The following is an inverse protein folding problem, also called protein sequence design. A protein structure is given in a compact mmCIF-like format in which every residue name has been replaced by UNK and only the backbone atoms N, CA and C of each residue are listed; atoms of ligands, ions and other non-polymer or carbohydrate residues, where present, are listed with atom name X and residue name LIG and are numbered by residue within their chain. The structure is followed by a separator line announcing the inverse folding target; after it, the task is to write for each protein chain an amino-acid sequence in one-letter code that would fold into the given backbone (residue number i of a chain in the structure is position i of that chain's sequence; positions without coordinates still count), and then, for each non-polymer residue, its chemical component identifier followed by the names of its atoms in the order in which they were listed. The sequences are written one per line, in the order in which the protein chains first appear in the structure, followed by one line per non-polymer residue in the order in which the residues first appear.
data_IF_628543458343
#
_entry.id   IF_628543458343
#
_cell.length_a   1.000
_cell.length_b   1.000
_cell.length_c   1.000
_cell.angle_alpha   90.00
_cell.angle_beta   90.00
_cell.angle_gamma   90.00
#
_symmetry.space_group_name_H-M   'P 1'
#
loop_
_entity.id
_entity.type
_entity.pdbx_description
1 polymer ?
#
# COMPACT_ATOMS: atom_id res chain seq x y z
N UNK A 1 9.50 28.85 -15.45
CA UNK A 1 9.22 27.12 -15.40
C UNK A 1 7.99 27.18 -14.11
N UNK A 2 7.34 26.15 -14.82
CA UNK A 2 5.84 25.97 -13.80
C UNK A 2 6.10 24.55 -13.84
N UNK A 3 5.63 23.81 -12.77
CA UNK A 3 5.41 22.41 -12.19
C UNK A 3 4.21 22.46 -12.01
N UNK A 4 3.78 21.38 -12.74
CA UNK A 4 1.83 21.48 -12.98
C UNK A 4 1.73 20.45 -11.96
N UNK A 5 1.46 19.99 -10.89
CA UNK A 5 0.75 18.94 -10.15
C UNK A 5 -0.99 18.65 -11.20
N UNK A 6 -0.95 17.19 -10.76
CA UNK A 6 -1.96 16.78 -11.66
C UNK A 6 -3.45 16.46 -10.64
N UNK A 7 -3.87 17.31 -10.34
CA UNK A 7 -5.17 17.80 -9.60
C UNK A 7 -6.27 18.42 -10.00
N UNK A 8 -7.54 17.81 -9.68
CA UNK A 8 -9.11 18.27 -10.57
C UNK A 8 -9.63 18.18 -8.94
N UNK A 9 -11.31 19.23 -9.01
CA UNK A 9 -11.70 19.35 -8.09
C UNK A 9 -12.32 17.95 -7.04
N UNK A 10 -11.53 17.05 -7.79
CA UNK A 10 -12.06 15.69 -7.04
C UNK A 10 -10.61 15.11 -6.11
N UNK A 11 -9.61 16.00 -6.18
CA UNK A 11 -8.32 15.56 -5.58
C UNK A 11 -7.32 15.34 -6.86
N UNK A 12 -5.80 14.27 -6.19
CA UNK A 12 -5.27 13.83 -6.98
C UNK A 12 -5.57 12.90 -8.10
N UNK A 13 -4.96 13.19 -9.03
CA UNK A 13 -5.11 11.80 -10.69
C UNK A 13 -4.32 10.09 -10.07
N UNK A 14 -5.82 9.64 -9.89
CA UNK A 14 -5.07 8.14 -9.06
C UNK A 14 -4.64 7.29 -10.83
N UNK A 15 -6.27 7.52 -11.94
CA UNK A 15 -6.08 6.51 -12.94
C UNK A 15 -4.83 7.28 -13.83
N UNK A 16 -4.68 6.47 -14.91
CA UNK A 16 -3.92 6.77 -15.98
C UNK A 16 -4.98 7.66 -16.81
N UNK A 17 -6.45 7.72 -17.13
CA UNK A 17 -7.40 8.80 -18.13
C UNK A 17 -7.45 9.49 -16.95
N UNK A 18 -7.05 9.59 -15.63
CA UNK A 18 -7.05 10.91 -15.08
C UNK A 18 -6.36 11.57 -15.78
N UNK A 19 -5.30 10.84 -14.82
CA UNK A 19 -3.74 11.79 -15.51
C UNK A 19 -4.01 12.41 -16.69
N UNK A 20 -4.30 11.39 -17.97
CA UNK A 20 -3.92 12.05 -19.48
C UNK A 20 -5.41 13.24 -19.71
N UNK A 21 -6.26 13.16 -19.09
CA UNK A 21 -7.28 14.21 -19.33
C UNK A 21 -6.80 15.30 -18.62
N UNK A 22 -6.27 15.07 -17.42
CA UNK A 22 -6.20 16.63 -16.50
C UNK A 22 -5.06 17.65 -17.11
N UNK A 23 -3.73 16.18 -17.40
CA UNK A 23 -2.87 16.72 -18.32
C UNK A 23 -3.10 17.45 -19.65
N UNK A 24 -3.93 17.40 -20.47
CA UNK A 24 -4.69 18.19 -21.64
C UNK A 24 -4.71 19.48 -20.95
N UNK A 25 -5.68 19.51 -20.14
CA UNK A 25 -6.40 20.44 -19.84
C UNK A 25 -5.74 21.54 -19.09
N UNK A 26 -4.93 21.09 -18.18
CA UNK A 26 -3.88 22.19 -17.39
C UNK A 26 -3.22 22.71 -18.40
N UNK A 27 -2.51 21.70 -19.43
CA UNK A 27 -1.30 22.65 -20.13
C UNK A 27 -1.95 23.44 -21.72
N UNK A 28 -3.15 23.16 -21.51
CA UNK A 28 -4.33 24.14 -22.95
C UNK A 28 -4.24 25.11 -21.26
N UNK A 29 -4.58 25.56 -20.22
CA UNK A 29 -4.43 26.66 -19.64
C UNK A 29 -3.48 27.40 -19.17
N UNK A 30 -2.13 26.46 -19.12
CA UNK A 30 -0.64 27.40 -19.03
C UNK A 30 -0.46 27.81 -20.57
N UNK A 31 -0.64 27.38 -21.61
CA UNK A 31 -0.30 28.03 -22.61
C UNK A 31 -1.33 29.05 -23.45
N UNK A 32 -2.55 29.25 -22.47
CA UNK A 32 -3.51 30.35 -22.73
C UNK A 32 -3.14 31.36 -22.21
N UNK A 33 -2.02 31.53 -21.17
CA UNK A 33 -1.68 32.38 -19.64
C UNK A 33 -0.21 32.42 -20.68
N UNK A 34 0.59 32.31 -21.61
CA UNK A 34 1.55 32.45 -22.15
C UNK A 34 2.83 31.58 -21.74
N UNK A 35 2.73 30.89 -21.29
CA UNK A 35 3.42 29.84 -20.92
C UNK A 35 4.26 29.24 -22.21
N UNK A 36 5.21 28.77 -22.05
CA UNK A 36 5.84 28.20 -23.60
C UNK A 36 5.85 26.64 -23.23
N UNK A 37 5.84 25.45 -23.60
CA UNK A 37 5.78 23.86 -23.71
C UNK A 37 7.13 23.61 -22.97
N UNK A 38 8.14 24.07 -23.20
CA UNK A 38 9.29 23.99 -22.62
C UNK A 38 9.39 24.60 -21.00
N UNK A 39 8.45 25.31 -20.67
CA UNK A 39 9.03 26.04 -19.15
C UNK A 39 7.62 25.17 -18.85
N UNK A 40 7.07 24.04 -19.21
CA UNK A 40 6.39 23.51 -18.42
C UNK A 40 6.65 21.94 -17.73
N UNK A 41 6.64 21.92 -16.99
CA UNK A 41 6.80 20.36 -16.34
C UNK A 41 5.90 19.83 -15.38
N UNK A 42 5.17 18.45 -15.83
CA UNK A 42 4.18 18.15 -15.47
C UNK A 42 4.33 16.93 -14.76
N UNK A 43 3.59 16.95 -13.38
CA UNK A 43 3.77 15.78 -12.07
C UNK A 43 2.82 15.10 -11.92
N UNK A 44 2.82 14.05 -12.79
CA UNK A 44 1.52 12.83 -12.75
C UNK A 44 1.65 12.21 -11.28
N UNK A 45 1.70 13.12 -10.23
CA UNK A 45 1.40 12.18 -9.09
C UNK A 45 2.06 10.91 -8.90
N UNK A 46 3.41 10.83 -8.35
CA UNK A 46 3.94 9.33 -7.86
C UNK A 46 3.15 9.42 -6.24
N UNK A 47 2.35 8.24 -7.10
CA UNK A 47 1.19 7.42 -5.75
C UNK A 47 2.19 6.23 -5.05
N UNK A 48 1.48 5.35 -3.83
CA UNK A 48 2.08 4.91 -3.36
C UNK A 48 1.53 3.01 -3.87
N UNK A 49 2.68 2.70 -4.18
CA UNK A 49 2.35 1.21 -4.25
C UNK A 49 2.50 0.04 -3.23
N UNK A 50 1.98 -1.39 -3.00
CA UNK A 50 2.52 -2.56 -2.49
C UNK A 50 1.40 -2.15 -1.39
N UNK A 51 0.80 -1.60 -1.22
CA UNK A 51 -0.21 -0.85 0.02
C UNK A 51 -1.03 -2.29 0.70
N UNK A 52 -1.39 -3.04 -0.34
CA UNK A 52 -2.31 -4.43 -0.01
C UNK A 52 -3.70 -3.80 -0.27
N UNK A 53 -4.09 -2.38 -1.13
CA UNK A 53 -5.37 -1.81 -1.42
C UNK A 53 -5.27 -2.51 -2.87
N UNK A 54 -6.52 -2.67 -3.25
CA UNK A 54 -7.03 -3.27 -4.65
C UNK A 54 -6.76 -1.91 -5.62
N UNK A 55 -7.00 -1.29 -4.94
CA UNK A 55 -7.42 0.59 -6.01
C UNK A 55 -5.78 1.28 -5.96
N UNK A 56 -4.74 0.76 -5.77
CA UNK A 56 -3.68 1.19 -5.29
C UNK A 56 -2.68 0.40 -6.46
N UNK A 57 -3.20 -1.02 -6.78
CA UNK A 57 -2.71 -1.85 -7.49
C UNK A 57 -1.76 -1.44 -8.49
N UNK A 58 -2.33 -0.53 -10.12
CA UNK A 58 -2.01 -0.07 -10.92
C UNK A 58 -0.89 0.89 -10.79
N UNK A 59 -0.98 2.29 -9.61
CA UNK A 59 0.12 3.26 -9.80
C UNK A 59 0.89 3.50 -10.27
N UNK A 60 2.04 2.79 -10.47
CA UNK A 60 2.92 3.10 -10.98
C UNK A 60 3.25 2.79 -12.18
N UNK A 61 2.36 1.40 -13.16
CA UNK A 61 1.99 1.42 -14.13
C UNK A 61 1.57 2.42 -14.90
N UNK A 62 0.51 3.30 -14.30
CA UNK A 62 -0.58 4.57 -14.93
C UNK A 62 0.15 5.68 -14.61
N UNK A 63 1.58 6.10 -13.62
CA UNK A 63 2.54 7.09 -14.07
C UNK A 63 3.35 6.83 -15.28
N UNK A 64 3.69 5.52 -15.24
CA UNK A 64 4.74 5.26 -16.16
C UNK A 64 3.79 5.01 -17.79
N UNK A 65 2.77 4.99 -17.84
CA UNK A 65 1.92 5.16 -18.86
C UNK A 65 2.14 6.26 -19.51
N UNK A 66 1.18 7.22 -18.46
CA UNK A 66 1.23 8.83 -18.06
C UNK A 66 2.21 9.52 -18.49
N UNK A 67 3.68 8.99 -18.01
CA UNK A 67 4.39 9.79 -18.40
C UNK A 67 4.96 9.40 -20.43
N UNK A 68 4.50 8.31 -21.15
CA UNK A 68 4.94 8.27 -22.34
C UNK A 68 3.80 9.09 -22.99
N UNK A 69 2.28 9.11 -22.32
CA UNK A 69 1.72 9.71 -23.09
C UNK A 69 1.65 11.64 -22.91
N UNK A 70 2.16 11.77 -21.74
CA UNK A 70 2.19 13.35 -22.01
C UNK A 70 3.41 14.17 -22.44
N UNK A 71 4.47 12.99 -22.59
CA UNK A 71 5.62 13.49 -23.53
C UNK A 71 5.41 13.45 -25.02
N UNK A 72 5.05 12.29 -25.77
CA UNK A 72 4.29 12.19 -26.70
C UNK A 72 3.22 12.85 -27.46
N UNK A 73 2.41 13.23 -26.44
CA UNK A 73 1.64 13.75 -27.07
C UNK A 73 0.94 15.64 -26.69
N UNK A 74 1.70 16.16 -25.31
CA UNK A 74 1.73 17.07 -25.48
C UNK A 74 2.98 18.12 -25.47
N UNK A 75 4.69 17.49 -25.71
CA UNK A 75 5.78 17.59 -25.36
C UNK A 75 6.45 18.19 -24.50
N UNK A 76 5.77 18.23 -23.45
CA UNK A 76 5.60 19.19 -22.03
C UNK A 76 6.74 18.02 -21.31
N UNK A 77 7.82 18.27 -20.82
CA UNK A 77 8.58 17.67 -19.33
C UNK A 77 7.95 17.37 -18.69
N UNK A 78 8.55 15.64 -18.06
CA UNK A 78 7.86 15.23 -16.67
C UNK A 78 8.54 15.21 -15.69
N UNK A 79 7.76 15.30 -14.32
CA UNK A 79 8.66 15.09 -13.04
C UNK A 79 7.95 14.37 -12.31
N UNK A 80 8.47 14.08 -11.00
CA UNK A 80 7.59 13.39 -9.56
C UNK A 80 8.35 13.41 -8.40
N UNK A 81 7.70 13.37 -7.40
CA UNK A 81 8.27 12.92 -6.17
C UNK A 81 8.54 11.26 -6.08
N UNK A 82 9.77 10.61 -6.11
CA UNK A 82 9.63 9.21 -6.21
C UNK A 82 9.68 8.73 -4.99
N UNK A 83 10.23 9.08 -4.00
CA UNK A 83 9.86 8.54 -2.40
C UNK A 83 8.40 8.20 -2.29
N UNK A 84 7.54 8.49 -2.80
CA UNK A 84 6.03 8.27 -2.61
C UNK A 84 5.97 6.82 -3.08
N UNK A 85 6.25 6.84 -4.05
CA UNK A 85 5.81 4.95 -4.62
C UNK A 85 6.27 4.09 -3.46
N UNK A 86 7.12 4.25 -2.74
CA UNK A 86 7.73 3.17 -2.11
C UNK A 86 7.72 3.42 -0.34
N UNK A 87 6.38 4.32 -0.27
CA UNK A 87 6.01 4.58 1.32
C UNK A 87 5.43 3.38 1.80
N UNK A 88 4.96 2.04 1.18
CA UNK A 88 4.65 1.00 2.03
C UNK A 88 5.66 0.68 2.60
N UNK A 89 7.16 0.78 2.15
CA UNK A 89 8.34 -0.07 3.15
C UNK A 89 8.99 0.93 3.92
N UNK A 90 8.16 1.74 4.76
CA UNK A 90 8.62 3.07 5.27
C UNK A 90 9.64 2.14 6.07
N UNK A 91 11.06 2.23 6.54
CA UNK A 91 11.62 2.04 7.47
C UNK A 91 12.69 0.96 6.73
N UNK A 92 12.38 0.28 5.66
CA UNK A 92 13.35 -0.43 4.99
C UNK A 92 13.53 0.30 3.97
N UNK A 93 14.90 1.50 4.11
CA UNK A 93 15.73 2.44 2.99
C UNK A 93 16.20 1.19 1.63
N UNK A 94 16.58 -0.04 2.28
CA UNK A 94 17.38 -0.74 0.83
C UNK A 94 16.38 -1.28 0.12
N UNK A 95 14.81 -1.66 0.70
CA UNK A 95 14.11 -2.03 -0.13
C UNK A 95 13.34 -0.91 -1.00
N UNK A 96 13.05 0.20 -0.08
CA UNK A 96 12.94 1.57 -1.03
C UNK A 96 13.85 2.06 -2.21
N UNK A 97 15.18 1.74 -1.97
CA UNK A 97 15.85 2.62 -2.97
C UNK A 97 15.83 1.56 -3.88
N UNK A 98 15.93 0.19 -3.72
CA UNK A 98 15.63 -0.58 -4.79
C UNK A 98 14.40 -0.20 -5.58
N UNK A 99 13.13 -0.20 -5.17
CA UNK A 99 11.89 -0.16 -5.68
C UNK A 99 11.76 1.34 -6.30
N UNK A 100 12.24 2.55 -6.16
CA UNK A 100 12.39 3.87 -6.22
C UNK A 100 13.09 4.14 -7.59
N UNK A 101 14.59 3.08 -7.41
CA UNK A 101 15.98 3.02 -8.65
C UNK A 101 15.12 2.22 -9.88
N UNK A 102 14.18 1.15 -9.81
CA UNK A 102 13.56 0.84 -10.91
C UNK A 102 12.76 1.29 -11.45
N UNK A 103 11.79 2.10 -10.47
CA UNK A 103 11.01 2.90 -11.20
C UNK A 103 11.62 4.07 -11.94
N UNK A 104 12.22 4.59 -11.47
CA UNK A 104 13.09 6.13 -12.26
C UNK A 104 13.66 5.35 -13.51
N UNK A 105 14.19 4.15 -13.74
CA UNK A 105 15.11 3.55 -14.94
C UNK A 105 13.81 3.43 -15.90
N UNK A 106 12.98 2.56 -15.37
CA UNK A 106 11.70 2.06 -16.31
C UNK A 106 10.85 3.77 -17.15
N UNK A 107 10.65 4.75 -15.76
CA UNK A 107 9.61 6.03 -16.29
C UNK A 107 10.70 6.51 -17.32
N UNK A 108 11.75 6.81 -17.00
CA UNK A 108 13.26 7.46 -17.79
C UNK A 108 13.15 6.60 -19.49
N UNK A 109 12.94 5.76 -19.64
CA UNK A 109 12.60 4.69 -20.79
C UNK A 109 11.10 5.34 -21.67
N UNK A 110 10.14 5.83 -20.56
CA UNK A 110 8.91 6.38 -20.65
C UNK A 110 8.82 8.28 -21.27
N UNK A 111 10.02 9.13 -21.38
CA UNK A 111 10.02 10.10 -21.24
C UNK A 111 10.51 10.75 -19.52
N UNK A 112 10.44 10.35 -18.64
CA UNK A 112 10.20 11.21 -17.30
C UNK A 112 11.89 11.59 -17.34
N UNK A 113 12.04 12.93 -17.14
CA UNK A 113 12.97 14.33 -17.63
C UNK A 113 13.83 14.19 -15.77
N UNK A 114 13.07 14.90 -15.22
CA UNK A 114 13.30 15.20 -13.85
C UNK A 114 12.59 14.10 -12.44
N UNK A 115 13.46 14.28 -11.58
CA UNK A 115 13.02 13.57 -10.42
C UNK A 115 13.05 14.09 -9.25
N UNK A 116 12.40 14.00 -8.16
CA UNK A 116 12.29 14.44 -6.76
C UNK A 116 12.65 13.10 -5.97
N UNK A 117 13.96 12.89 -5.53
CA UNK A 117 14.44 11.86 -4.55
C UNK A 117 15.87 12.06 -4.21
N UNK A 118 16.23 11.79 -3.27
CA UNK A 118 17.65 11.59 -2.60
C UNK A 118 18.88 11.27 -3.55
N UNK A 119 19.85 11.86 -4.07
CA UNK A 119 20.83 11.29 -5.11
C UNK A 119 22.05 10.43 -4.90
N UNK A 120 21.63 9.99 -3.16
CA UNK A 120 22.66 9.14 -2.23
C UNK A 120 21.25 7.34 -2.35
N UNK A 121 19.97 7.83 -2.90
CA UNK A 121 19.36 6.51 -2.96
C UNK A 121 19.21 5.74 -4.41
N UNK A 122 19.48 6.52 -5.10
CA UNK A 122 19.32 6.26 -6.73
C UNK A 122 20.62 4.78 -6.85
N UNK A 123 19.77 3.63 -7.08
CA UNK A 123 20.70 2.65 -7.53
C UNK A 123 20.99 2.84 -9.05
N UNK A 124 22.44 2.35 -9.52
CA UNK A 124 22.35 2.82 -10.96
C UNK A 124 21.80 1.01 -11.46
N UNK A 125 21.47 1.13 -12.90
CA UNK A 125 20.87 -0.19 -13.33
C UNK A 125 21.72 -1.51 -13.33
N UNK A 126 23.13 -1.14 -13.90
CA UNK A 126 24.37 -1.93 -13.51
C UNK A 126 24.48 -2.71 -12.57
N UNK A 127 24.16 -2.15 -10.85
CA UNK A 127 24.39 -2.56 -9.65
C UNK A 127 23.04 -3.15 -9.61
N UNK A 128 21.84 -3.80 -10.08
CA UNK A 128 20.82 -3.93 -9.69
C UNK A 128 21.03 -5.36 -10.27
N UNK A 129 20.92 -6.60 -9.33
CA UNK A 129 21.05 -8.05 -9.99
C UNK A 129 19.60 -7.99 -10.66
N UNK A 130 19.57 -8.79 -11.63
CA UNK A 130 18.52 -9.21 -12.66
C UNK A 130 17.22 -9.43 -11.60
N UNK A 131 16.94 -10.53 -11.13
CA UNK A 131 15.99 -10.87 -10.03
C UNK A 131 15.56 -10.10 -9.17
N UNK A 132 16.64 -8.96 -9.11
CA UNK A 132 16.23 -7.84 -8.36
C UNK A 132 15.21 -6.42 -8.71
N UNK A 133 15.52 -6.50 -9.90
CA UNK A 133 15.06 -5.99 -11.12
C UNK A 133 13.81 -6.34 -11.94
N UNK A 134 13.86 -7.68 -11.63
CA UNK A 134 12.23 -8.14 -12.52
C UNK A 134 11.15 -8.20 -11.55
N UNK A 135 11.68 -8.14 -9.96
CA UNK A 135 10.87 -8.52 -8.78
C UNK A 135 10.07 -6.95 -8.64
N UNK A 136 10.82 -6.28 -8.48
CA UNK A 136 10.72 -4.69 -8.42
C UNK A 136 9.47 -3.97 -9.94
N UNK A 137 10.05 -4.46 -10.81
CA UNK A 137 9.06 -4.52 -12.07
C UNK A 137 7.87 -4.72 -11.96
N UNK A 138 7.66 -6.21 -11.60
CA UNK A 138 6.33 -7.21 -11.03
C UNK A 138 5.57 -6.03 -10.34
N UNK A 139 5.94 -5.48 -8.99
CA UNK A 139 5.22 -4.81 -8.41
C UNK A 139 5.16 -2.95 -8.88
N UNK A 140 5.83 -2.31 -9.29
CA UNK A 140 5.61 -1.32 -10.17
C UNK A 140 4.33 -1.84 -11.18
N UNK A 141 4.56 -2.68 -12.01
CA UNK A 141 3.36 -3.09 -12.51
C UNK A 141 2.32 -3.44 -12.31
N UNK A 142 2.08 -3.60 -10.99
CA UNK A 142 0.56 -4.44 -9.93
C UNK A 142 0.44 -5.58 -10.54
N UNK A 143 1.46 -6.56 -10.68
CA UNK A 143 1.74 -8.01 -11.06
C UNK A 143 2.16 -8.79 -9.75
N UNK A 144 2.67 -7.74 -8.70
CA UNK A 144 3.33 -8.74 -7.50
C UNK A 144 2.69 -7.68 -6.12
N UNK A 145 2.73 -8.03 -5.15
CA UNK A 145 2.83 -7.29 -3.92
C UNK A 145 4.00 -6.70 -3.15
N UNK A 146 5.12 -7.13 -4.15
CA UNK A 146 6.28 -6.68 -3.29
C UNK A 146 6.97 -6.97 -2.26
N UNK A 147 6.33 -8.48 -1.78
CA UNK A 147 6.73 -8.87 -0.94
C UNK A 147 8.74 -9.76 -1.12
N UNK A 148 8.36 -10.42 -2.42
CA UNK A 148 9.59 -10.62 -2.87
C UNK A 148 10.88 -9.90 -2.51
N UNK A 149 10.64 -8.62 -2.32
CA UNK A 149 11.71 -7.67 -2.36
C UNK A 149 13.24 -7.49 -1.23
N UNK A 150 11.79 -8.11 -0.25
CA UNK A 150 13.04 -7.82 0.95
C UNK A 150 13.95 -8.98 1.42
N UNK A 151 13.45 -10.14 0.22
CA UNK A 151 15.17 -11.43 -0.04
C UNK A 151 16.28 -10.80 -0.27
N UNK A 152 16.04 -9.94 -1.75
CA UNK A 152 17.08 -9.47 -2.42
C UNK A 152 17.82 -8.42 -1.33
N UNK A 153 17.81 -7.89 -0.38
CA UNK A 153 18.16 -6.93 0.47
C UNK A 153 18.54 -7.18 1.70
N UNK A 154 17.80 -8.66 2.00
CA UNK A 154 18.44 -9.08 3.61
C UNK A 154 19.42 -10.05 3.24
N UNK A 155 20.82 -9.97 3.81
CA UNK A 155 21.55 -10.72 3.62
C UNK A 155 21.16 -11.64 4.29
N UNK A 156 21.24 -13.20 3.99
CA UNK A 156 20.73 -14.13 4.73
C UNK A 156 21.34 -14.00 6.05
N UNK A 157 19.80 -14.69 7.07
CA UNK A 157 20.65 -15.33 8.08
C UNK A 157 19.58 -16.11 8.36
N UNK A 158 19.76 -17.08 7.81
CA UNK A 158 19.36 -18.62 7.65
C UNK A 158 19.22 -18.88 9.35
N UNK A 159 18.40 -18.67 9.72
CA UNK A 159 18.41 -19.00 11.19
C UNK A 159 17.09 -20.41 10.51
N UNK A 160 17.72 -21.65 10.07
CA UNK A 160 17.38 -22.65 10.70
C UNK A 160 16.54 -22.92 11.83
N UNK A 161 15.35 -22.90 11.82
CA UNK A 161 14.16 -23.48 12.45
C UNK A 161 14.59 -24.39 12.42
N UNK A 162 14.40 -25.43 13.93
CA UNK A 162 14.44 -26.76 13.83
C UNK A 162 12.58 -26.93 13.33
N UNK A 163 11.89 -27.65 12.86
CA UNK A 163 10.76 -27.73 12.83
C UNK A 163 9.78 -28.89 13.86
N UNK A 164 9.51 -27.75 15.06
CA UNK A 164 8.67 -28.05 16.23
C UNK A 164 7.31 -28.49 15.30
N UNK A 165 7.27 -29.84 15.67
CA UNK A 165 5.21 -29.44 15.27
C UNK A 165 4.50 -28.93 15.90
N UNK A 166 3.68 -27.20 15.44
CA UNK A 166 2.99 -27.15 15.95
C UNK A 166 1.77 -27.26 16.32
N UNK A 167 1.29 -26.70 17.31
CA UNK A 167 -0.11 -27.04 17.46
C UNK A 167 -1.57 -26.41 16.51
N UNK A 168 -2.32 -26.80 16.68
CA UNK A 168 -3.43 -25.99 15.73
C UNK A 168 -3.31 -24.33 15.87
N UNK A 169 -3.40 -24.23 17.08
CA UNK A 169 -3.58 -22.77 17.92
C UNK A 169 -2.13 -22.22 17.22
N UNK A 170 -1.44 -22.56 17.27
CA UNK A 170 0.35 -22.05 16.87
C UNK A 170 -0.03 -22.02 15.07
N UNK A 171 -0.53 -22.43 14.44
CA UNK A 171 -0.72 -22.73 13.74
C UNK A 171 -1.53 -21.80 12.92
N UNK A 172 -2.71 -21.69 13.45
CA UNK A 172 -3.78 -20.31 12.67
C UNK A 172 -2.56 -19.04 13.39
N UNK A 173 -2.40 -19.09 14.33
CA UNK A 173 -1.23 -17.62 14.38
C UNK A 173 -0.44 -17.46 13.52
N UNK A 174 0.34 -18.79 13.04
CA UNK A 174 1.11 -18.67 11.90
C UNK A 174 0.06 -18.29 10.45
N UNK A 175 -0.70 -18.77 10.07
CA UNK A 175 -1.39 -18.42 9.30
C UNK A 175 -2.10 -17.22 8.88
N UNK A 176 -3.00 -16.29 10.09
CA UNK A 176 -2.93 -14.91 10.32
C UNK A 176 -1.39 -14.13 10.25
N UNK A 177 -0.14 -14.18 10.33
CA UNK A 177 -0.07 -13.58 10.69
C UNK A 177 1.22 -13.42 9.40
N UNK A 178 1.26 -14.80 8.66
CA UNK A 178 1.38 -15.05 6.96
C UNK A 178 0.39 -14.66 6.65
N UNK A 179 -0.81 -14.34 6.50
CA UNK A 179 -1.90 -13.68 5.61
C UNK A 179 -2.48 -14.53 4.79
N UNK A 180 -2.87 -15.83 5.55
CA UNK A 180 -2.97 -16.90 4.61
C UNK A 180 -4.76 -17.28 4.53
N UNK A 181 -5.43 -16.45 4.40
CA UNK A 181 -6.71 -16.24 4.32
C UNK A 181 -7.39 -17.60 4.59
N UNK A 182 -7.42 -18.78 3.44
CA UNK A 182 -7.86 -19.48 3.76
C UNK A 182 -7.22 -20.69 4.62
N UNK A 183 -5.83 -20.66 5.14
CA UNK A 183 -5.63 -21.74 6.32
C UNK A 183 -6.32 -21.31 7.65
N UNK A 184 -6.43 -20.15 8.14
CA UNK A 184 -6.88 -18.99 8.84
C UNK A 184 -8.27 -19.71 9.06
N UNK A 185 -9.19 -19.51 8.10
CA UNK A 185 -10.39 -19.67 8.03
C UNK A 185 -10.60 -21.42 8.54
N UNK A 186 -10.48 -22.66 7.43
CA UNK A 186 -9.95 -23.57 7.88
C UNK A 186 -9.35 -24.12 9.39
N UNK A 187 -8.39 -23.19 9.88
CA UNK A 187 -8.12 -23.81 11.28
C UNK A 187 -8.69 -23.20 12.18
N UNK A 188 -9.45 -22.18 11.84
CA UNK A 188 -10.47 -21.75 13.05
C UNK A 188 -11.71 -22.41 12.98
N UNK A 189 -12.46 -23.05 11.69
CA UNK A 189 -13.49 -24.33 12.03
C UNK A 189 -12.77 -25.77 12.70
N UNK A 190 -11.53 -25.80 12.73
CA UNK A 190 -10.97 -27.10 13.49
C UNK A 190 -11.17 -26.83 14.49
N UNK A 191 -10.51 -25.68 15.12
CA UNK A 191 -10.40 -25.18 16.35
C UNK A 191 -11.97 -25.48 17.15
N UNK A 192 -13.10 -24.93 16.82
CA UNK A 192 -14.35 -24.77 16.93
C UNK A 192 -14.70 -25.74 17.19
N UNK A 193 -14.89 -27.24 15.89
CA UNK A 193 -15.31 -28.73 15.84
C UNK A 193 -14.46 -29.02 17.46
N UNK A 194 -12.93 -29.00 17.91
CA UNK A 194 -12.53 -29.71 18.69
C UNK A 194 -12.87 -28.63 19.89
N UNK A 195 -13.82 -28.36 20.02
CA UNK A 195 -14.27 -27.67 21.40
C UNK A 195 -14.16 -26.15 21.87
N UNK A 196 -12.93 -25.62 20.81
CA UNK A 196 -13.19 -23.71 21.14
C UNK A 196 -13.76 -23.06 21.28
N UNK A 197 -13.58 -22.36 21.98
CA UNK A 197 -14.71 -21.36 22.07
C UNK A 197 -14.39 -20.09 21.39
N UNK A 198 -15.49 -19.21 21.05
CA UNK A 198 -15.24 -17.72 20.08
C UNK A 198 -14.29 -17.21 21.26
N UNK A 199 -14.33 -16.69 22.31
CA UNK A 199 -13.81 -15.89 22.96
C UNK A 199 -11.81 -16.62 23.07
N UNK A 200 -11.66 -17.77 22.98
CA UNK A 200 -10.59 -18.22 23.18
C UNK A 200 -10.18 -18.18 21.96
N UNK A 201 -10.41 -18.38 20.91
CA UNK A 201 -9.77 -18.15 19.44
C UNK A 201 -9.42 -16.93 19.34
N UNK A 202 -10.04 -16.27 19.73
CA UNK A 202 -10.20 -14.24 19.26
C UNK A 202 -9.10 -13.68 20.48
N UNK A 203 -9.24 -14.11 21.70
CA UNK A 203 -8.40 -13.77 23.08
C UNK A 203 -7.09 -14.07 22.86
N UNK A 204 -7.06 -15.32 23.02
CA UNK A 204 -5.73 -16.40 22.67
C UNK A 204 -4.90 -16.36 21.67
N UNK A 205 -5.50 -16.11 20.71
CA UNK A 205 -4.82 -16.81 19.26
C UNK A 205 -4.44 -15.24 17.98
N UNK A 206 -5.84 -14.95 18.09
CA UNK A 206 -6.38 -14.05 16.79
C UNK A 206 -5.09 -12.36 17.62
N UNK A 207 -5.63 -12.31 18.28
CA UNK A 207 -5.42 -11.15 19.64
C UNK A 207 -3.97 -11.26 19.39
N UNK A 208 -3.42 -11.53 20.05
CA UNK A 208 -1.91 -11.88 20.41
C UNK A 208 -1.05 -12.11 18.83
N UNK A 209 -1.38 -12.41 18.12
CA UNK A 209 -0.71 -12.52 16.14
C UNK A 209 -0.70 -11.74 16.02
N UNK A 210 -1.76 -10.49 15.88
CA UNK A 210 -1.79 -8.90 15.58
C UNK A 210 -1.36 -8.49 16.24
N UNK A 211 -1.09 -8.27 17.71
CA UNK A 211 -0.71 -7.55 18.41
C UNK A 211 1.57 -7.64 18.14
N UNK A 212 1.81 -8.81 18.47
CA UNK A 212 3.42 -9.72 17.74
C UNK A 212 3.68 -9.22 16.83
N UNK A 213 2.36 -8.91 15.56
CA UNK A 213 2.75 -8.67 14.14
C UNK A 213 2.59 -7.00 13.79
N UNK A 214 1.94 -6.12 15.10
CA UNK A 214 1.77 -4.51 14.89
C UNK A 214 3.16 -4.58 15.62
N UNK A 215 3.64 -5.20 16.64
CA UNK A 215 5.08 -4.43 17.43
C UNK A 215 6.30 -4.89 16.28
N UNK A 216 6.38 -6.03 15.67
CA UNK A 216 7.45 -6.07 14.76
C UNK A 216 7.48 -4.91 13.40
N UNK A 217 6.10 -4.55 12.82
CA UNK A 217 6.10 -3.31 12.08
C UNK A 217 6.29 -2.54 12.45
N UNK A 218 6.41 -1.68 14.28
CA UNK A 218 6.85 -0.93 15.12
C UNK A 218 8.44 -1.18 14.91
N UNK A 219 8.81 -1.95 15.04
CA UNK A 219 10.31 -2.68 14.67
C UNK A 219 11.10 -2.00 13.58
N UNK A 220 10.22 -1.75 12.27
CA UNK A 220 10.48 -1.99 11.23
C UNK A 220 10.64 -3.56 10.53
N UNK A 221 10.36 -4.99 11.01
CA UNK A 221 11.13 -6.11 10.78
C UNK A 221 9.79 -6.51 9.72
N UNK A 222 8.52 -6.33 10.08
CA UNK A 222 7.51 -6.06 8.99
C UNK A 222 7.09 -4.96 8.21
N UNK A 223 6.20 -4.75 7.44
CA UNK A 223 6.03 -3.98 6.77
C UNK A 223 4.25 -3.87 6.05
N UNK A 224 4.00 -2.70 5.39
CA UNK A 224 2.34 -2.75 5.17
C UNK A 224 2.10 -3.88 4.71
N UNK A 225 2.29 -4.33 3.45
CA UNK A 225 1.67 -5.27 2.80
C UNK A 225 1.64 -6.86 3.76
N UNK A 226 2.26 -6.82 4.65
CA UNK A 226 1.93 -7.86 5.47
C UNK A 226 0.92 -7.58 6.59
N UNK A 227 1.22 -6.37 6.62
CA UNK A 227 0.16 -6.24 8.15
C UNK A 227 -1.28 -6.32 7.62
N UNK A 228 -1.65 -5.63 5.96
CA UNK A 228 -2.53 -5.70 5.54
C UNK A 228 -2.96 -7.25 4.91
N UNK A 229 -1.84 -8.18 4.46
CA UNK A 229 -2.47 -9.54 4.54
C UNK A 229 -3.04 -9.97 5.71
N UNK A 230 -2.17 -9.81 6.95
CA UNK A 230 -2.80 -10.58 7.89
C UNK A 230 -4.09 -10.23 8.50
N UNK A 231 -4.59 -8.84 8.57
CA UNK A 231 -5.94 -8.18 8.72
C UNK A 231 -6.61 -9.20 7.85
N UNK A 232 -6.57 -9.31 6.30
CA UNK A 232 -7.42 -10.06 5.91
C UNK A 232 -7.53 -11.58 6.16
N UNK A 233 -6.13 -12.28 6.62
CA UNK A 233 -6.42 -13.36 7.20
C UNK A 233 -7.00 -13.54 8.67
N UNK A 234 -7.16 -12.11 9.25
CA UNK A 234 -8.17 -12.23 10.83
C UNK A 234 -9.43 -12.23 10.61
N UNK A 235 -9.50 -11.30 9.22
CA UNK A 235 -10.97 -11.22 8.86
C UNK A 235 -11.73 -12.63 8.62
N UNK A 236 -11.15 -13.41 7.75
CA UNK A 236 -11.49 -15.08 7.15
C UNK A 236 -11.93 -15.40 8.50
N UNK A 237 -10.58 -15.61 9.42
CA UNK A 237 -11.14 -16.36 10.49
C UNK A 237 -12.11 -16.09 11.71
N UNK A 238 -12.38 -14.64 11.44
CA UNK A 238 -13.64 -13.85 12.29
C UNK A 238 -15.09 -14.36 11.14
N UNK A 239 -15.28 -14.11 10.34
CA UNK A 239 -16.38 -14.76 9.46
C UNK A 239 -16.67 -16.37 9.95
N UNK A 240 -15.43 -16.82 10.22
CA UNK A 240 -15.89 -18.53 10.55
C UNK A 240 -16.55 -18.17 12.03
N UNK A 241 -15.89 -17.57 13.01
CA UNK A 241 -16.36 -17.36 13.82
C UNK A 241 -17.77 -16.83 14.29
N UNK A 242 -17.90 -15.47 13.52
CA UNK A 242 -19.24 -15.21 13.20
C UNK A 242 -20.80 -16.11 12.81
N UNK A 243 -20.08 -17.00 12.20
CA UNK A 243 -21.32 -18.37 11.34
C UNK A 243 -21.95 -19.09 12.87
N UNK A 244 -21.00 -19.23 14.30
CA UNK A 244 -21.12 -19.98 15.25
C UNK A 244 -21.78 -19.43 16.33
N UNK A 245 -21.83 -17.92 16.50
CA UNK A 245 -22.55 -17.07 17.45
C UNK A 245 -23.71 -16.24 16.35
N UNK A 246 -25.05 -17.18 17.06
CA UNK A 246 -26.41 -15.70 17.12
C UNK A 246 -25.80 -14.28 17.64
N UNK A 247 -25.17 -13.37 18.02
CA UNK A 247 -25.49 -11.96 18.30
C UNK A 247 -26.28 -11.38 18.62
N UNK A 248 -26.68 -11.96 19.83
CA UNK A 248 -27.68 -10.71 20.45
C UNK A 248 -27.66 -10.13 20.73
N UNK A 249 -26.84 -9.49 21.15
CA UNK A 249 -26.28 -7.66 21.54
C UNK A 249 -25.15 -7.27 20.14
N UNK A 250 -25.67 -5.82 20.28
CA UNK A 250 -25.00 -4.99 19.45
C UNK A 250 -24.24 -4.35 19.98
N UNK A 251 -23.21 -4.37 20.79
CA UNK A 251 -22.33 -3.72 21.47
C UNK A 251 -20.72 -3.53 20.78
N UNK A 252 -20.45 -3.87 19.24
CA UNK A 252 -19.63 -3.15 18.22
C UNK A 252 -19.40 -1.78 19.04
N UNK A 253 -18.42 -1.74 19.06
CA UNK A 253 -17.92 -0.03 19.44
C UNK A 253 -17.14 0.48 18.28
N UNK A 254 -18.14 1.51 18.33
CA UNK A 254 -17.89 2.05 16.61
C UNK A 254 -16.48 3.05 16.54
N UNK A 255 -15.87 3.48 15.83
CA UNK A 255 -14.80 4.36 15.38
C UNK A 255 -14.95 4.77 14.15
N UNK A 256 -15.02 6.32 14.38
CA UNK A 256 -15.30 7.44 13.10
C UNK A 256 -13.80 7.83 12.95
N UNK A 257 -13.50 7.33 11.39
CA UNK A 257 -12.61 7.90 10.84
C UNK A 257 -12.66 9.38 10.17
N UNK A 258 -11.80 10.20 9.80
CA UNK A 258 -12.06 11.78 9.19
C UNK A 258 -10.49 12.15 9.00
N UNK A 259 -10.31 12.54 7.62
CA UNK A 259 -9.39 13.37 7.32
C UNK A 259 -9.53 14.92 7.64
N UNK A 260 -9.03 15.60 8.17
CA UNK A 260 -9.77 17.10 9.03
C UNK A 260 -9.48 17.94 7.31
N UNK A 261 -10.15 19.05 7.71
CA UNK A 261 -10.30 20.18 6.89
C UNK A 261 -8.90 20.57 6.51
N UNK A 262 -8.49 20.81 4.88
CA UNK A 262 -7.20 20.96 4.74
C UNK A 262 -6.19 20.34 4.51
N UNK A 263 -6.62 18.71 4.62
CA UNK A 263 -5.87 17.68 4.16
C UNK A 263 -6.26 16.38 3.40
N UNK A 264 -5.63 16.15 2.20
CA UNK A 264 -6.09 15.59 1.40
C UNK A 264 -5.58 14.02 1.47
N UNK A 265 -5.03 13.94 2.53
CA UNK A 265 -4.16 12.53 2.37
C UNK A 265 -5.13 11.41 3.06
N UNK A 266 -5.27 10.08 2.81
CA UNK A 266 -6.46 9.47 3.24
C UNK A 266 -5.69 7.95 3.24
N UNK A 267 -4.59 7.76 2.92
CA UNK A 267 -4.15 6.28 2.92
C UNK A 267 -3.63 6.14 4.17
N UNK A 268 -3.08 6.76 4.92
CA UNK A 268 -3.14 6.39 6.26
C UNK A 268 -4.26 5.96 6.92
N UNK A 269 -5.19 6.70 6.76
CA UNK A 269 -6.48 6.75 7.11
C UNK A 269 -7.48 5.50 6.58
N UNK A 270 -7.22 4.96 5.77
CA UNK A 270 -7.74 3.97 5.24
C UNK A 270 -7.09 2.94 5.40
N UNK A 271 -5.97 2.87 5.80
CA UNK A 271 -5.26 1.45 6.76
C UNK A 271 -5.40 1.26 7.68
N UNK A 272 -5.62 2.51 8.76
CA UNK A 272 -6.11 2.55 9.79
C UNK A 272 -7.83 1.69 9.92
N UNK A 273 -8.27 2.33 8.71
CA UNK A 273 -9.68 1.72 8.82
C UNK A 273 -9.60 0.01 8.98
N UNK A 274 -8.98 -0.16 7.86
CA UNK A 274 -8.80 -1.72 7.51
C UNK A 274 -8.17 -2.50 8.81
N UNK A 275 -7.54 -2.30 9.72
CA UNK A 275 -7.08 -2.23 10.41
C UNK A 275 -7.90 -2.85 11.70
N UNK A 276 -8.84 -1.53 11.93
CA UNK A 276 -9.70 -1.40 12.93
C UNK A 276 -11.15 -2.17 12.45
N UNK A 277 -11.43 -2.38 11.64
CA UNK A 277 -12.19 -3.81 11.32
C UNK A 277 -12.26 -4.61 11.34
N UNK A 278 -10.95 -5.08 10.88
CA UNK A 278 -10.20 -6.05 10.96
C UNK A 278 -10.49 -6.81 12.52
N UNK A 279 -10.07 -5.76 13.71
CA UNK A 279 -10.32 -5.92 15.24
C UNK A 279 -11.65 -5.94 15.44
N UNK A 280 -12.58 -5.82 14.55
CA UNK A 280 -14.01 -5.94 14.86
C UNK A 280 -14.64 -4.76 15.44
N UNK A 281 -14.03 -3.88 15.12
CA UNK A 281 -14.91 -2.40 15.43
C UNK A 281 -16.01 -2.06 13.99
N UNK A 282 -16.75 -1.52 14.57
CA UNK A 282 -17.69 -0.88 13.07
C UNK A 282 -16.86 0.44 12.77
N UNK A 283 -16.84 0.82 11.66
CA UNK A 283 -15.66 1.43 11.61
C UNK A 283 -16.77 2.59 10.22
N UNK A 284 -16.97 3.91 10.35
CA UNK A 284 -17.24 4.78 10.03
C UNK A 284 -15.85 5.66 9.31
N UNK A 285 -16.24 6.20 8.31
CA UNK A 285 -15.65 6.82 7.42
C UNK A 285 -16.00 7.74 6.86
N UNK A 286 -15.85 8.79 7.30
CA UNK A 286 -16.36 10.23 6.38
C UNK A 286 -15.95 10.98 5.68
N UNK A 287 -14.64 10.56 5.21
CA UNK A 287 -13.86 10.38 3.85
C UNK A 287 -12.27 11.94 4.11
N UNK A 288 -12.20 12.69 3.12
CA UNK A 288 -11.09 13.78 3.20
C UNK A 288 -11.75 15.21 3.24
N UNK A 289 -11.21 16.21 3.90
CA UNK A 289 -11.53 17.33 3.94
C UNK A 289 -12.12 17.72 4.84
N UNK A 290 -13.18 16.90 5.66
CA UNK A 290 -14.02 16.59 7.03
C UNK A 290 -13.91 18.00 7.66
N UNK A 291 -14.71 19.08 7.57
CA UNK A 291 -15.13 20.10 8.32
C UNK A 291 -15.18 19.55 10.14
N UNK A 292 -14.48 20.37 11.02
CA UNK A 292 -14.31 20.08 12.45
C UNK A 292 -15.88 19.71 12.92
N UNK A 293 -16.95 20.41 12.96
CA UNK A 293 -18.30 20.27 13.04
C UNK A 293 -18.78 19.06 12.64
N UNK A 294 -18.82 18.15 11.78
CA UNK A 294 -19.06 17.24 11.04
C UNK A 294 -18.47 15.58 11.77
N UNK A 295 -17.17 16.12 12.89
CA UNK A 295 -16.42 14.94 13.24
C UNK A 295 -17.13 14.65 14.57
N UNK A 296 -17.82 16.28 15.07
CA UNK A 296 -18.09 15.89 16.56
C UNK A 296 -19.74 16.03 16.48
#
# INVERSE_FOLDING_TARGET
KIILMLADEKGQADTYERKIEIADRIVKLAKSVGFDVDDILIDPNVLTICTGIEDHRYYGRDYIRATRWITQNLGTHVTGGVSNLSFAFRGNTAVRNLLNSVFVHLAKREGLDYVIISPTALISEDKIAPAAFEDARLAIEGESDGSNLIQHVTKEVEVKKEKKELTTEEKLSDAVANGNTTKAAELTSLILSEGGTFQGVVNDILMPAMTSLGQRFEEGKVFLPSLVKAASAMNAAMDVLNTTVTFTDSSKKKVTLATVYGDVHDIGKNIVGTVLKSSGFEVEDLGIQVPAEKIV
#
